data_IF_227497881254
#
_entry.id   IF_227497881254
#
_cell.length_a   1.000
_cell.length_b   1.000
_cell.length_c   1.000
_cell.angle_alpha   90.00
_cell.angle_beta   90.00
_cell.angle_gamma   90.00
#
_symmetry.space_group_name_H-M   'P 1'
#
loop_
_entity.id
_entity.type
_entity.pdbx_description
1 polymer ?
#
# COMPACT_ATOMS: atom_id res chain seq x y z
N UNK A 1 -8.82 -0.99 3.03
CA UNK A 1 -7.98 -0.91 1.71
C UNK A 1 -9.64 0.85 1.59
N UNK A 2 -10.60 0.21 1.39
CA UNK A 2 -11.45 1.08 0.68
C UNK A 2 -11.82 2.20 1.95
N UNK A 3 -11.87 2.29 3.12
CA UNK A 3 -12.04 3.39 4.11
C UNK A 3 -11.13 4.11 4.19
N UNK A 4 -10.05 3.73 4.60
CA UNK A 4 -8.56 4.45 5.02
C UNK A 4 -8.30 5.13 3.79
N UNK A 5 -7.81 4.01 3.03
CA UNK A 5 -6.65 4.23 1.78
C UNK A 5 -7.79 4.66 0.53
N UNK A 6 -9.03 4.61 0.61
CA UNK A 6 -9.58 4.68 -0.55
C UNK A 6 -9.03 4.38 -2.30
N UNK A 7 -8.43 3.54 -2.39
CA UNK A 7 -7.99 2.57 -3.26
C UNK A 7 -8.90 1.09 -3.62
N UNK A 8 -9.64 1.04 -3.00
CA UNK A 8 -10.37 -0.02 -3.83
C UNK A 8 -11.89 -0.06 -3.09
N UNK A 9 -12.34 -1.29 -3.67
CA UNK A 9 -14.20 -1.32 -3.93
C UNK A 9 -14.16 -2.36 -2.61
N UNK A 10 -14.99 -2.15 -2.09
CA UNK A 10 -15.65 -3.51 -0.52
C UNK A 10 -16.73 -4.48 -2.00
N UNK A 11 -16.94 -5.20 -1.28
CA UNK A 11 -18.11 -6.23 -2.36
C UNK A 11 -18.52 -6.95 -1.12
N UNK A 12 -19.53 -7.01 -1.27
CA UNK A 12 -20.93 -7.65 -0.29
C UNK A 12 -20.49 -9.15 -0.07
N UNK A 13 -20.98 -9.85 0.74
CA UNK A 13 -20.76 -11.26 1.20
C UNK A 13 -21.40 -11.82 0.21
N UNK A 14 -22.55 -11.46 -0.41
CA UNK A 14 -23.34 -12.75 -1.12
C UNK A 14 -23.13 -11.42 -2.62
N UNK A 15 -21.69 -12.19 -3.80
CA UNK A 15 -21.35 -12.09 -5.41
C UNK A 15 -22.54 -12.20 -5.83
N UNK A 16 -23.21 -11.21 -6.39
CA UNK A 16 -24.12 -11.33 -7.96
C UNK A 16 -23.61 -10.61 -8.89
N UNK A 17 -23.92 -10.89 -9.83
CA UNK A 17 -22.98 -11.05 -11.21
C UNK A 17 -23.39 -9.57 -11.60
N UNK A 18 -24.59 -9.22 -11.27
CA UNK A 18 -25.31 -7.27 -11.48
C UNK A 18 -23.87 -6.46 -10.91
N UNK A 19 -24.06 -6.81 -9.70
CA UNK A 19 -22.98 -5.82 -8.52
C UNK A 19 -21.90 -5.89 -9.17
N UNK A 20 -21.03 -6.89 -9.38
CA UNK A 20 -19.87 -7.30 -9.93
C UNK A 20 -19.38 -6.65 -11.29
N UNK A 21 -20.68 -6.46 -12.30
CA UNK A 21 -20.74 -5.27 -13.58
C UNK A 21 -20.47 -3.85 -12.93
N UNK A 22 -21.24 -3.37 -12.17
CA UNK A 22 -22.04 -2.42 -11.60
C UNK A 22 -20.25 -1.80 -10.92
N UNK A 23 -19.83 -2.35 -10.19
CA UNK A 23 -18.41 -2.39 -9.38
C UNK A 23 -17.29 -2.24 -10.46
N UNK A 24 -17.07 -3.13 -11.93
CA UNK A 24 -15.76 -3.05 -12.43
C UNK A 24 -16.40 -1.78 -13.90
N UNK A 25 -17.69 -1.58 -13.69
CA UNK A 25 -17.57 -0.18 -14.36
C UNK A 25 -17.21 1.18 -14.05
N UNK A 26 -17.55 1.08 -12.70
CA UNK A 26 -17.14 2.16 -11.73
C UNK A 26 -15.61 2.44 -11.69
N UNK A 27 -14.75 1.14 -11.88
CA UNK A 27 -13.86 1.57 -11.37
C UNK A 27 -13.01 1.65 -12.57
N UNK A 28 -13.17 1.24 -13.89
CA UNK A 28 -12.51 1.36 -15.19
C UNK A 28 -12.99 2.61 -15.60
N UNK A 29 -14.12 3.52 -15.55
CA UNK A 29 -14.86 3.75 -16.47
C UNK A 29 -15.58 5.37 -15.29
N UNK A 30 -15.80 5.17 -14.11
CA UNK A 30 -16.26 5.78 -13.55
C UNK A 30 -15.20 7.07 -12.98
N UNK A 31 -15.75 8.22 -12.41
CA UNK A 31 -14.82 9.16 -11.24
C UNK A 31 -14.43 8.80 -10.28
N UNK A 32 -15.16 7.97 -9.68
CA UNK A 32 -14.47 6.63 -8.37
C UNK A 32 -13.27 6.10 -8.86
N UNK A 33 -13.36 5.29 -10.32
CA UNK A 33 -11.99 4.68 -10.61
C UNK A 33 -10.64 5.40 -11.26
N UNK A 34 -11.09 6.60 -11.42
CA UNK A 34 -10.10 7.61 -11.45
C UNK A 34 -9.03 8.62 -10.37
N UNK A 35 -10.12 8.91 -9.26
CA UNK A 35 -9.50 9.14 -8.21
C UNK A 35 -8.60 7.89 -7.42
N UNK A 36 -9.36 6.47 -7.28
CA UNK A 36 -8.51 5.25 -6.95
C UNK A 36 -7.60 5.43 -7.85
N UNK A 37 -7.18 5.25 -8.79
CA UNK A 37 -6.17 5.47 -9.54
C UNK A 37 -4.86 6.58 -9.28
N UNK A 38 -5.78 7.70 -8.74
CA UNK A 38 -4.56 8.85 -8.61
C UNK A 38 -4.33 8.68 -6.74
N UNK A 39 -5.09 8.26 -6.21
CA UNK A 39 -4.35 7.69 -4.44
C UNK A 39 -3.72 6.86 -4.76
N UNK A 40 -3.75 5.70 -5.63
CA UNK A 40 -2.41 4.39 -5.62
C UNK A 40 -1.36 4.81 -6.06
N UNK A 41 -1.36 5.63 -7.06
CA UNK A 41 -0.32 6.51 -7.55
C UNK A 41 0.23 7.05 -6.48
N UNK A 42 0.21 8.48 -5.57
CA UNK A 42 0.64 9.29 -4.48
C UNK A 42 1.24 8.15 -3.73
N UNK A 43 0.19 6.96 -3.14
CA UNK A 43 0.68 5.24 -2.13
C UNK A 43 2.01 4.40 -3.01
N UNK A 44 1.91 4.67 -4.03
CA UNK A 44 3.19 3.87 -4.91
C UNK A 44 4.90 4.70 -4.20
N UNK A 45 4.25 6.36 -4.82
CA UNK A 45 5.26 7.12 -4.87
C UNK A 45 5.96 7.45 -3.31
N UNK A 46 5.06 7.46 -2.34
CA UNK A 46 5.40 7.59 -0.77
C UNK A 46 6.27 5.93 -0.16
N UNK A 47 5.52 5.12 -1.04
CA UNK A 47 5.72 3.76 -0.30
C UNK A 47 7.42 3.94 -1.44
N UNK A 48 7.68 4.16 -2.46
CA UNK A 48 9.00 4.14 -2.95
C UNK A 48 10.03 5.03 -2.24
N UNK A 49 9.41 6.00 -1.71
CA UNK A 49 10.42 7.08 -0.82
C UNK A 49 10.77 6.03 0.27
N UNK A 50 9.84 5.53 1.15
CA UNK A 50 10.04 5.23 2.06
C UNK A 50 10.84 3.82 2.12
N UNK A 51 11.41 3.33 1.32
CA UNK A 51 11.81 2.08 1.12
C UNK A 51 13.13 2.18 0.15
N UNK A 52 13.21 3.62 -0.17
CA UNK A 52 14.78 3.79 -0.50
C UNK A 52 15.76 4.82 -0.06
N UNK A 53 16.99 4.61 -0.22
CA UNK A 53 18.00 5.04 0.71
C UNK A 53 17.93 6.58 1.28
N UNK A 54 18.16 6.48 2.11
CA UNK A 54 17.88 7.64 3.63
C UNK A 54 16.24 7.68 3.73
N UNK A 55 15.55 6.41 3.25
CA UNK A 55 13.70 6.62 3.61
C UNK A 55 13.28 6.28 5.10
N UNK A 56 12.58 6.61 4.82
CA UNK A 56 11.86 6.22 6.70
C UNK A 56 12.16 4.70 7.39
N UNK A 57 11.05 3.97 5.83
CA UNK A 57 11.23 2.41 6.47
C UNK A 57 12.89 1.45 6.01
N UNK A 58 13.71 2.64 5.06
CA UNK A 58 15.26 2.15 4.78
C UNK A 58 16.15 2.19 5.97
N UNK A 59 15.93 3.30 6.35
CA UNK A 59 16.88 4.02 7.59
C UNK A 59 16.53 2.88 9.04
N UNK A 60 14.68 2.78 9.21
CA UNK A 60 14.65 2.05 10.25
C UNK A 60 15.23 0.64 10.43
N UNK A 61 15.30 0.14 8.98
CA UNK A 61 15.86 -1.13 8.37
C UNK A 61 17.16 -1.30 8.88
N UNK A 62 17.77 -0.28 8.57
CA UNK A 62 19.49 0.60 8.99
C UNK A 62 19.64 0.29 10.80
N UNK A 63 18.51 0.90 11.01
CA UNK A 63 18.91 0.97 13.17
C UNK A 63 18.82 -0.83 13.38
N UNK A 64 17.78 -1.18 13.02
CA UNK A 64 17.38 -2.26 13.41
C UNK A 64 18.65 -3.72 12.99
N UNK A 65 19.32 -3.58 12.02
CA UNK A 65 21.17 -4.07 11.31
C UNK A 65 21.80 -3.93 12.52
N UNK A 66 21.77 -2.31 13.37
CA UNK A 66 23.02 -2.27 13.89
C UNK A 66 23.09 -2.90 15.57
N UNK A 67 21.64 -2.85 15.75
CA UNK A 67 21.00 -3.17 16.99
C UNK A 67 21.16 -4.80 16.89
N UNK A 68 20.89 -5.81 16.15
CA UNK A 68 21.25 -6.76 16.08
C UNK A 68 22.67 -6.99 15.60
N UNK A 69 23.42 -6.54 15.34
CA UNK A 69 24.99 -6.43 14.61
C UNK A 69 25.91 -6.24 15.67
N UNK A 70 25.18 -5.78 16.85
CA UNK A 70 25.86 -5.14 18.06
C UNK A 70 26.23 -5.71 18.76
N UNK A 71 26.99 -5.78 20.14
CA UNK A 71 28.25 -6.82 20.71
C UNK A 71 27.68 -7.90 20.99
N UNK A 72 26.51 -8.47 21.09
CA UNK A 72 25.87 -10.18 20.76
C UNK A 72 26.67 -11.11 19.76
N UNK A 73 27.40 -10.17 18.66
CA UNK A 73 27.85 -11.42 17.77
C UNK A 73 29.34 -11.35 18.26
N UNK A 74 29.91 -10.56 18.60
CA UNK A 74 31.37 -10.17 18.86
C UNK A 74 32.28 -10.74 19.61
N UNK A 75 31.08 -11.58 20.75
CA UNK A 75 31.12 -12.65 21.81
C UNK A 75 31.34 -13.86 21.76
N UNK A 76 31.78 -14.35 20.52
CA UNK A 76 31.60 -15.66 20.59
C UNK A 76 32.47 -15.61 19.46
#
# INVERSE_FOLDING_TARGET
VSEVWKIGLAMNENVKREHVKDMVTRLMSGEEGRQMKKRIGELRDESMRAVGRGGSSYNNMEKFLEKIQGPHLSAV
#
